data_IF_346578547685
#
_entry.id   IF_346578547685
#
_cell.length_a   1.000
_cell.length_b   1.000
_cell.length_c   1.000
_cell.angle_alpha   90.00
_cell.angle_beta   90.00
_cell.angle_gamma   90.00
#
_symmetry.space_group_name_H-M   'P 1'
#
loop_
_entity.id
_entity.type
_entity.pdbx_description
1 polymer ?
#
# COMPACT_ATOMS: atom_id res chain seq x y z
N UNK A 1 -19.48 36.12 -6.87
CA UNK A 1 -18.22 35.08 -6.51
C UNK A 1 -18.07 33.63 -7.25
N UNK A 2 -17.13 33.97 -8.10
CA UNK A 2 -16.74 32.88 -8.94
C UNK A 2 -16.46 31.75 -8.01
N UNK A 3 -17.02 30.55 -8.42
CA UNK A 3 -16.96 29.21 -7.86
C UNK A 3 -15.73 28.75 -8.89
N UNK A 4 -14.26 28.99 -8.34
CA UNK A 4 -13.04 28.16 -9.19
C UNK A 4 -13.43 26.98 -8.70
N UNK A 5 -14.24 26.10 -9.68
CA UNK A 5 -14.66 24.57 -9.68
C UNK A 5 -13.25 24.08 -10.70
N UNK A 6 -12.75 23.54 -9.36
CA UNK A 6 -11.86 22.62 -9.71
C UNK A 6 -12.46 21.48 -9.77
N UNK A 7 -11.83 21.16 -11.29
CA UNK A 7 -12.71 20.38 -11.85
C UNK A 7 -11.89 18.68 -11.14
N UNK A 8 -12.67 18.06 -10.55
CA UNK A 8 -11.97 16.98 -9.97
C UNK A 8 -12.29 15.75 -10.50
N UNK A 9 -10.85 15.41 -11.15
CA UNK A 9 -10.97 14.27 -11.72
C UNK A 9 -10.15 13.30 -11.01
N UNK A 10 -10.90 11.81 -11.07
CA UNK A 10 -9.69 10.71 -11.03
C UNK A 10 -9.15 10.16 -12.48
N UNK A 11 -7.65 9.92 -12.39
CA UNK A 11 -6.82 9.76 -13.39
C UNK A 11 -6.53 7.97 -13.52
N UNK A 12 -6.36 7.48 -14.45
CA UNK A 12 -5.90 6.19 -14.81
C UNK A 12 -4.76 6.04 -16.06
N UNK A 13 -3.72 6.73 -15.36
CA UNK A 13 -2.78 6.71 -16.27
C UNK A 13 -1.31 6.31 -16.20
N UNK A 14 -0.95 5.23 -15.30
CA UNK A 14 -0.51 4.14 -14.87
C UNK A 14 -0.03 3.34 -16.09
N UNK A 15 1.16 2.51 -16.54
CA UNK A 15 0.65 1.33 -17.16
C UNK A 15 0.47 0.70 -16.66
N UNK A 16 0.42 0.11 -15.13
CA UNK A 16 -0.39 -1.19 -14.95
C UNK A 16 -1.63 -1.04 -15.06
N UNK A 17 -2.08 0.09 -14.73
CA UNK A 17 -3.74 0.45 -15.07
C UNK A 17 -4.15 -0.02 -16.36
N UNK A 18 -3.46 0.22 -17.44
CA UNK A 18 -3.78 -0.55 -19.05
C UNK A 18 -3.66 -1.41 -18.91
N UNK A 19 -2.61 -2.32 -18.37
CA UNK A 19 -2.06 -3.86 -18.63
C UNK A 19 -3.46 -4.43 -18.02
N UNK A 20 -3.65 -3.82 -16.64
CA UNK A 20 -4.94 -4.55 -15.96
C UNK A 20 -5.81 -4.63 -16.46
N UNK A 21 -6.39 -3.38 -17.36
CA UNK A 21 -7.90 -3.77 -17.82
C UNK A 21 -7.90 -4.46 -19.28
N UNK A 22 -6.57 -4.58 -19.66
CA UNK A 22 -6.13 -5.45 -20.97
C UNK A 22 -6.27 -7.04 -20.37
N UNK A 23 -5.84 -6.94 -19.51
CA UNK A 23 -5.88 -8.84 -18.72
C UNK A 23 -7.41 -8.93 -18.45
N UNK A 24 -8.09 -8.03 -18.02
CA UNK A 24 -9.50 -8.03 -17.62
C UNK A 24 -10.35 -8.48 -18.52
N UNK A 25 -9.98 -7.96 -19.93
CA UNK A 25 -11.10 -7.44 -21.52
C UNK A 25 -10.40 -9.32 -21.65
N UNK A 26 -9.36 -9.72 -21.68
CA UNK A 26 -8.88 -10.97 -22.49
C UNK A 26 -8.96 -12.30 -21.27
N UNK A 27 -9.72 -12.28 -20.01
CA UNK A 27 -9.31 -13.40 -19.12
C UNK A 27 -11.06 -13.80 -18.96
N UNK A 28 -11.06 -15.07 -19.57
CA UNK A 28 -12.44 -15.89 -19.79
C UNK A 28 -12.94 -16.02 -18.80
N UNK A 29 -11.70 -16.22 -17.71
CA UNK A 29 -12.52 -16.57 -16.47
C UNK A 29 -12.71 -15.24 -15.61
N UNK A 30 -12.38 -14.25 -15.70
CA UNK A 30 -13.03 -12.97 -15.11
C UNK A 30 -14.07 -12.96 -14.21
N UNK A 31 -15.65 -13.32 -14.49
CA UNK A 31 -16.80 -13.36 -13.69
C UNK A 31 -16.27 -14.46 -12.73
N UNK A 32 -15.27 -15.89 -12.93
CA UNK A 32 -15.53 -16.44 -11.95
C UNK A 32 -14.37 -16.04 -10.78
N UNK A 33 -13.65 -15.42 -11.00
CA UNK A 33 -12.83 -14.43 -10.45
C UNK A 33 -13.39 -13.21 -9.38
N UNK A 34 -14.50 -12.38 -10.11
CA UNK A 34 -14.40 -11.58 -9.56
C UNK A 34 -15.73 -12.32 -8.17
N UNK A 35 -16.82 -13.32 -8.73
CA UNK A 35 -17.17 -14.05 -7.72
C UNK A 35 -16.68 -14.64 -6.21
N UNK A 36 -15.51 -15.17 -6.80
CA UNK A 36 -14.45 -15.53 -5.46
C UNK A 36 -13.90 -14.35 -4.61
N UNK A 37 -13.75 -13.35 -5.75
CA UNK A 37 -13.22 -12.15 -4.37
C UNK A 37 -14.22 -11.60 -3.82
N UNK A 38 -15.10 -10.95 -4.53
CA UNK A 38 -16.67 -10.52 -3.44
C UNK A 38 -17.21 -11.41 -2.60
N UNK A 39 -17.28 -12.74 -2.36
CA UNK A 39 -17.35 -13.74 -1.69
C UNK A 39 -17.32 -13.37 -0.42
N UNK A 40 -17.83 -13.49 0.44
CA UNK A 40 -18.12 -13.49 2.21
C UNK A 40 -17.29 -11.88 2.32
N UNK A 41 -17.43 -10.99 1.00
CA UNK A 41 -17.34 -9.65 1.40
C UNK A 41 -18.18 -8.75 1.78
N UNK A 42 -18.53 -7.78 2.91
CA UNK A 42 -19.47 -6.69 2.86
C UNK A 42 -19.98 -5.85 1.70
N UNK A 43 -20.66 -5.47 1.97
CA UNK A 43 -21.69 -4.36 0.73
C UNK A 43 -20.78 -3.33 0.43
N UNK A 44 -19.43 -2.65 1.44
CA UNK A 44 -19.14 -1.37 1.05
C UNK A 44 -17.49 -1.77 0.49
N UNK A 45 -17.02 -3.03 0.59
CA UNK A 45 -16.11 -3.57 0.05
C UNK A 45 -16.42 -4.02 -1.45
N UNK A 46 -17.33 -4.52 -1.78
CA UNK A 46 -18.06 -4.93 -3.04
C UNK A 46 -18.59 -3.76 -4.04
N UNK A 47 -18.72 -2.46 -3.36
CA UNK A 47 -18.81 -1.32 -4.20
C UNK A 47 -17.88 -1.11 -4.56
N UNK A 48 -16.61 -0.84 -3.72
CA UNK A 48 -15.65 -0.16 -3.70
C UNK A 48 -14.90 -1.53 -4.99
N UNK A 49 -14.59 -2.56 -4.75
CA UNK A 49 -14.34 -3.38 -6.50
C UNK A 49 -15.40 -3.17 -7.59
N UNK A 50 -16.13 -2.98 -7.63
CA UNK A 50 -17.14 -2.22 -8.73
C UNK A 50 -16.66 -1.25 -9.63
N UNK A 51 -16.71 0.06 -8.28
CA UNK A 51 -16.34 1.17 -8.76
C UNK A 51 -14.55 1.37 -9.54
N UNK A 52 -13.68 0.50 -8.72
CA UNK A 52 -11.87 0.54 -9.25
C UNK A 52 -12.11 -0.04 -10.14
N UNK A 53 -12.93 -1.02 -10.68
CA UNK A 53 -13.14 -1.83 -11.98
C UNK A 53 -14.02 -1.10 -13.14
N UNK A 54 -15.20 -1.00 -12.73
CA UNK A 54 -15.63 -0.17 -13.50
C UNK A 54 -15.39 1.41 -13.74
N UNK A 55 -14.78 2.04 -12.82
CA UNK A 55 -13.52 3.35 -13.36
C UNK A 55 -12.74 3.21 -14.20
N UNK A 56 -11.99 1.80 -13.72
CA UNK A 56 -10.42 1.88 -14.72
C UNK A 56 -11.20 1.09 -16.13
N UNK A 57 -12.36 0.37 -16.49
CA UNK A 57 -12.37 0.19 -18.09
C UNK A 57 -12.44 1.53 -18.36
N UNK A 58 -13.56 2.62 -18.02
CA UNK A 58 -13.77 3.63 -18.42
C UNK A 58 -12.86 4.46 -18.65
N UNK A 59 -11.77 4.62 -18.03
CA UNK A 59 -10.98 5.39 -17.86
C UNK A 59 -10.13 5.27 -18.69
N UNK A 60 -9.36 4.20 -18.96
CA UNK A 60 -8.42 3.17 -20.46
C UNK A 60 -9.10 3.33 -21.43
N UNK A 61 -10.21 2.27 -21.16
CA UNK A 61 -11.08 2.42 -22.64
C UNK A 61 -11.23 3.83 -23.53
N UNK A 62 -11.66 4.52 -22.94
CA UNK A 62 -12.06 5.97 -23.50
C UNK A 62 -11.04 6.94 -23.17
N UNK A 63 -9.69 6.68 -22.72
CA UNK A 63 -8.70 7.95 -22.27
C UNK A 63 -9.19 8.78 -21.47
N UNK A 64 -10.01 9.04 -20.76
CA UNK A 64 -10.80 10.06 -20.39
C UNK A 64 -10.52 10.31 -18.61
N UNK A 65 -10.56 11.44 -18.40
CA UNK A 65 -11.01 11.17 -16.62
C UNK A 65 -12.08 10.95 -16.29
N UNK A 66 -12.55 10.16 -14.52
CA UNK A 66 -13.10 9.90 -13.96
C UNK A 66 -13.92 11.37 -13.27
N UNK A 67 -14.88 12.18 -14.12
CA UNK A 67 -15.43 13.17 -13.36
C UNK A 67 -16.71 13.06 -12.81
N UNK A 68 -17.28 11.13 -12.74
CA UNK A 68 -18.62 11.44 -11.96
C UNK A 68 -18.39 11.09 -10.50
N UNK A 69 -18.27 11.80 -9.84
CA UNK A 69 -18.06 11.48 -8.44
C UNK A 69 -19.29 11.53 -7.33
N UNK A 70 -18.62 10.60 -6.50
CA UNK A 70 -20.40 11.24 -5.10
C UNK A 70 -20.09 11.75 -4.44
N UNK A 71 -21.05 12.79 -3.36
CA UNK A 71 -20.63 13.64 -2.73
C UNK A 71 -19.75 13.64 -1.89
N UNK A 72 -19.44 12.53 -0.95
CA UNK A 72 -18.38 11.92 -0.26
C UNK A 72 -16.94 12.15 -0.64
N UNK A 73 -17.14 11.66 -1.94
CA UNK A 73 -15.63 11.65 -2.52
C UNK A 73 -15.00 13.10 -3.15
N UNK A 74 -16.14 13.94 -3.59
CA UNK A 74 -16.14 15.28 -4.04
C UNK A 74 -15.24 16.29 -2.34
N UNK A 75 -16.72 15.54 -1.44
CA UNK A 75 -16.60 17.02 -0.33
C UNK A 75 -14.65 16.14 0.44
N UNK A 76 -14.41 14.83 0.09
CA UNK A 76 -13.12 14.54 0.63
C UNK A 76 -12.11 15.22 -0.32
N UNK A 77 -12.09 14.91 -1.91
CA UNK A 77 -11.00 15.54 -2.43
C UNK A 77 -11.11 17.19 -2.10
N UNK A 78 -11.94 17.85 -1.63
CA UNK A 78 -11.68 19.50 -1.47
C UNK A 78 -11.56 19.45 -0.02
N UNK A 79 -11.09 18.44 1.18
CA UNK A 79 -10.67 18.86 1.88
C UNK A 79 -9.39 18.52 1.88
N UNK A 80 -8.95 17.62 1.22
CA UNK A 80 -7.41 17.19 1.06
C UNK A 80 -6.70 18.07 0.43
N UNK A 81 -7.53 19.32 -0.43
CA UNK A 81 -7.08 20.65 -1.05
C UNK A 81 -7.06 21.75 -0.06
N UNK A 82 -8.04 21.82 0.60
CA UNK A 82 -8.59 22.72 1.94
C UNK A 82 -7.21 22.30 3.23
N UNK A 83 -7.20 21.22 3.81
CA UNK A 83 -6.96 20.41 4.81
C UNK A 83 -5.50 20.16 5.03
N UNK A 84 -5.68 19.25 3.80
CA UNK A 84 -4.28 18.61 3.89
C UNK A 84 -2.71 19.21 3.31
N UNK A 85 -3.12 19.32 1.90
CA UNK A 85 -1.98 19.80 1.21
C UNK A 85 -1.24 21.74 0.98
N UNK A 86 -1.99 22.13 1.53
CA UNK A 86 -1.94 23.56 2.52
C UNK A 86 -1.03 24.05 3.50
N UNK A 87 -0.94 22.46 4.21
CA UNK A 87 -0.29 22.17 5.75
C UNK A 87 1.41 21.12 5.44
N UNK A 88 1.12 21.18 4.07
CA UNK A 88 2.42 20.74 3.79
C UNK A 88 3.51 21.67 3.71
N UNK A 89 4.50 21.94 5.01
CA UNK A 89 5.00 23.36 4.43
C UNK A 89 7.03 22.63 4.01
N UNK A 90 7.40 23.59 2.99
CA UNK A 90 8.88 23.51 2.78
C UNK A 90 9.84 23.95 3.52
N UNK A 91 10.43 23.39 4.28
CA UNK A 91 11.26 24.31 5.50
C UNK A 91 12.40 24.79 5.19
N UNK A 92 13.03 23.88 4.44
CA UNK A 92 14.48 24.42 3.58
C UNK A 92 14.49 23.70 2.28
N UNK A 93 14.52 24.32 1.28
CA UNK A 93 14.17 24.17 -0.30
C UNK A 93 14.82 22.80 -0.68
N UNK A 94 13.77 21.83 -1.17
CA UNK A 94 14.39 20.69 -1.87
C UNK A 94 14.80 19.67 -0.80
N UNK A 95 14.88 19.43 0.46
CA UNK A 95 15.84 19.29 1.60
C UNK A 95 14.89 18.74 2.69
N UNK A 96 14.17 19.41 3.33
CA UNK A 96 13.12 19.50 4.45
C UNK A 96 12.04 19.62 4.41
N UNK A 97 10.59 18.76 4.30
CA UNK A 97 9.57 18.90 4.33
C UNK A 97 8.56 18.95 5.60
N UNK A 98 7.69 19.48 5.96
CA UNK A 98 6.83 19.28 7.34
C UNK A 98 5.55 19.48 7.31
N UNK A 99 4.81 17.93 8.17
CA UNK A 99 3.29 18.02 8.05
C UNK A 99 3.06 17.35 9.40
N UNK A 100 2.44 18.48 10.33
CA UNK A 100 1.80 17.38 11.64
C UNK A 100 2.76 16.93 12.06
N UNK A 101 3.30 16.86 12.55
CA UNK A 101 4.47 16.56 13.61
C UNK A 101 5.57 15.47 12.76
N UNK A 102 5.60 15.47 11.57
CA UNK A 102 6.63 14.84 10.94
C UNK A 102 7.51 15.67 9.82
N UNK A 103 8.81 14.94 9.66
CA UNK A 103 9.68 15.64 8.78
C UNK A 103 10.06 14.22 7.28
N UNK A 104 10.23 14.96 6.30
CA UNK A 104 10.49 14.21 5.24
C UNK A 104 11.43 15.00 4.54
N UNK A 105 12.51 14.07 4.00
CA UNK A 105 13.85 15.02 3.09
C UNK A 105 13.22 15.31 1.81
N UNK A 106 11.94 14.49 1.60
CA UNK A 106 11.09 15.19 -0.44
C UNK A 106 9.93 15.82 0.39
N UNK A 107 9.11 15.99 -0.92
CA UNK A 107 8.12 16.48 -0.55
C UNK A 107 7.55 15.01 -1.11
N UNK A 108 6.86 13.99 0.10
CA UNK A 108 6.68 12.98 -0.37
C UNK A 108 5.52 12.03 0.35
N UNK A 109 4.60 13.24 0.70
CA UNK A 109 3.41 12.98 1.79
C UNK A 109 2.60 12.91 1.31
N UNK A 110 1.69 11.08 1.18
CA UNK A 110 1.18 10.64 0.68
C UNK A 110 -0.78 10.76 1.54
N UNK A 111 -1.20 10.84 0.71
CA UNK A 111 -2.89 11.62 1.42
C UNK A 111 -2.95 9.94 2.22
N UNK A 112 -2.61 8.78 1.94
CA UNK A 112 -3.24 7.43 2.24
C UNK A 112 -2.18 7.24 3.98
N UNK A 113 -1.53 7.52 3.27
CA UNK A 113 -0.13 7.75 4.78
C UNK A 113 -0.43 8.54 6.11
N UNK A 114 -0.79 9.87 5.56
CA UNK A 114 -0.60 10.97 6.85
C UNK A 114 -2.04 11.49 6.58
N UNK A 115 -3.15 11.45 5.54
CA UNK A 115 -4.54 11.62 5.72
C UNK A 115 -4.83 10.86 6.54
N UNK A 116 -5.24 9.78 5.72
CA UNK A 116 -5.78 8.48 5.88
C UNK A 116 -5.39 7.31 7.30
N UNK A 117 -4.01 7.73 7.25
CA UNK A 117 -3.25 6.82 8.37
C UNK A 117 -3.25 5.18 7.98
N UNK A 118 -3.04 5.11 6.67
CA UNK A 118 -3.19 3.86 6.30
C UNK A 118 -4.55 3.03 6.27
N UNK A 119 -5.68 3.61 6.21
CA UNK A 119 -6.62 3.48 6.40
C UNK A 119 -7.05 2.74 8.13
N UNK A 120 -6.12 2.47 9.22
CA UNK A 120 -5.71 2.24 10.34
C UNK A 120 -6.96 2.64 11.61
N UNK A 121 -6.66 3.88 11.06
CA UNK A 121 -7.41 5.21 12.25
C UNK A 121 -8.97 5.13 11.89
N UNK A 122 -10.06 5.70 12.54
CA UNK A 122 -11.09 6.17 12.54
C UNK A 122 -11.63 6.45 11.67
N UNK A 123 -10.95 7.61 11.25
CA UNK A 123 -11.03 8.41 9.95
C UNK A 123 -11.09 8.11 8.56
N UNK A 124 -11.02 6.50 7.99
CA UNK A 124 -10.36 5.98 7.06
C UNK A 124 -11.76 5.01 7.27
N UNK A 125 -12.75 4.59 8.03
CA UNK A 125 -14.27 3.45 8.13
C UNK A 125 -13.58 2.56 8.10
N UNK A 126 -12.12 1.76 7.94
CA UNK A 126 -12.08 0.46 7.79
C UNK A 126 -11.08 -0.05 8.79
N UNK A 127 -10.57 0.59 9.75
CA UNK A 127 -9.51 0.19 10.50
C UNK A 127 -9.57 -1.12 11.20
N UNK A 128 -8.58 -1.72 12.00
CA UNK A 128 -8.15 -2.47 12.54
C UNK A 128 -9.04 -2.47 13.73
N UNK A 129 -9.87 -3.56 14.11
CA UNK A 129 -10.68 -3.54 15.41
C UNK A 129 -10.09 -3.67 16.31
N UNK A 130 -8.75 -3.96 16.35
CA UNK A 130 -8.02 -4.09 17.92
C UNK A 130 -6.78 -3.54 17.33
N UNK A 131 -6.84 -2.37 17.95
CA UNK A 131 -5.23 -1.64 17.54
C UNK A 131 -4.28 -2.02 18.49
N UNK A 132 -5.50 -2.18 19.84
CA UNK A 132 -4.35 -2.76 21.80
C UNK A 132 -3.88 -3.87 21.24
N UNK A 133 -4.20 -4.63 20.42
CA UNK A 133 -3.65 -6.00 20.12
C UNK A 133 -2.26 -5.71 19.24
N UNK A 134 -1.69 -4.81 18.81
CA UNK A 134 -0.58 -4.24 18.24
C UNK A 134 0.30 -3.86 19.47
N UNK A 135 -0.40 -3.30 20.47
CA UNK A 135 0.78 -2.66 21.04
C UNK A 135 2.22 -3.13 21.60
N UNK A 136 1.80 -4.27 22.02
CA UNK A 136 2.99 -5.19 22.40
C UNK A 136 3.67 -6.27 21.23
N UNK A 137 3.58 -6.05 20.07
CA UNK A 137 3.94 -6.52 18.97
C UNK A 137 4.87 -5.87 18.17
N UNK A 138 5.62 -6.75 16.87
CA UNK A 138 6.16 -5.78 15.95
C UNK A 138 5.49 -6.10 14.67
N UNK A 139 5.85 -4.78 14.14
CA UNK A 139 5.15 -4.72 12.89
C UNK A 139 5.89 -5.24 11.54
N UNK A 140 5.68 -5.39 10.33
CA UNK A 140 6.83 -5.47 9.39
C UNK A 140 5.78 -4.43 8.22
N UNK A 141 6.50 -4.04 7.68
CA UNK A 141 6.84 -2.71 6.78
C UNK A 141 7.71 -2.81 5.37
N UNK A 142 7.15 -4.11 4.96
CA UNK A 142 7.16 -4.37 3.45
C UNK A 142 7.06 -3.48 2.02
N UNK A 143 8.00 -3.24 1.43
CA UNK A 143 8.07 -1.54 0.71
C UNK A 143 8.37 -0.35 1.45
N UNK A 144 8.76 0.02 2.20
CA UNK A 144 9.03 0.76 3.29
C UNK A 144 9.25 2.38 2.21
N UNK A 145 9.69 2.74 1.54
CA UNK A 145 9.69 3.53 0.64
C UNK A 145 11.01 4.33 1.14
N UNK A 146 10.66 5.88 1.38
CA UNK A 146 11.87 6.65 2.26
C UNK A 146 11.32 6.54 3.87
N UNK A 147 10.11 5.81 4.56
CA UNK A 147 10.16 5.87 5.87
C UNK A 147 9.05 5.86 6.19
N UNK A 148 8.22 6.58 5.52
CA UNK A 148 7.11 7.19 5.62
C UNK A 148 5.50 6.83 6.36
N UNK A 149 5.26 5.54 5.33
CA UNK A 149 4.95 4.47 6.26
C UNK A 149 4.81 4.22 7.71
N UNK A 150 6.44 3.68 7.50
CA UNK A 150 6.96 3.09 9.29
C UNK A 150 6.98 4.58 9.87
N UNK A 151 7.07 5.89 9.98
CA UNK A 151 6.47 6.70 10.84
C UNK A 151 5.44 7.11 11.33
N UNK A 152 4.27 6.39 10.52
CA UNK A 152 2.92 6.07 11.51
C UNK A 152 2.32 4.59 11.42
N UNK A 153 3.49 3.40 11.38
CA UNK A 153 2.88 2.18 12.31
C UNK A 153 3.77 2.04 13.17
N UNK A 154 4.83 2.94 13.79
CA UNK A 154 5.28 2.87 14.56
C UNK A 154 4.89 3.25 16.21
N UNK A 155 3.44 4.28 15.37
CA UNK A 155 2.84 4.89 16.63
C UNK A 155 1.40 3.83 17.20
N UNK A 156 1.83 2.43 16.55
CA UNK A 156 0.96 1.47 16.95
C UNK A 156 1.43 0.50 17.98
N UNK A 157 2.90 0.46 17.93
CA UNK A 157 3.35 -0.22 18.54
C UNK A 157 4.53 0.59 19.59
N UNK A 158 4.76 -0.35 20.85
CA UNK A 158 5.83 -0.19 22.14
C UNK A 158 6.64 -0.91 21.15
N UNK A 159 6.94 -1.92 20.79
CA UNK A 159 7.78 -2.91 19.71
C UNK A 159 8.87 -2.16 18.66
N UNK A 160 9.09 -3.02 17.37
CA UNK A 160 9.52 -2.49 16.61
C UNK A 160 8.94 -2.50 15.48
N UNK A 161 8.95 -1.76 14.16
CA UNK A 161 8.94 -1.32 12.89
C UNK A 161 9.90 -1.86 12.34
N UNK A 162 9.84 -3.39 11.40
CA UNK A 162 11.17 -3.55 10.43
C UNK A 162 10.45 -3.29 9.55
N UNK A 163 11.27 -1.64 8.68
CA UNK A 163 11.18 -1.39 7.16
C UNK A 163 11.76 -1.89 6.49
N UNK A 164 11.13 -2.84 5.75
CA UNK A 164 11.78 -2.89 4.14
C UNK A 164 11.92 -2.27 3.46
N UNK A 165 13.26 -1.96 2.63
CA UNK A 165 13.47 -1.59 1.16
C UNK A 165 14.53 -1.79 0.52
N UNK A 166 14.12 -2.37 -0.57
CA UNK A 166 15.41 -2.72 -0.92
C UNK A 166 16.14 -1.70 -2.14
N UNK A 167 15.86 -1.00 -2.64
CA UNK A 167 16.14 0.16 -3.74
C UNK A 167 17.48 0.84 -2.61
N UNK A 168 18.50 0.88 -2.59
CA UNK A 168 20.06 1.53 -2.20
C UNK A 168 19.40 3.11 -1.66
N UNK A 169 18.85 3.64 -3.12
CA UNK A 169 18.55 5.48 -3.02
C UNK A 169 17.35 5.37 -1.93
N UNK A 170 16.17 4.51 -1.64
CA UNK A 170 15.14 4.90 -1.08
C UNK A 170 15.28 4.95 0.04
N UNK A 171 16.23 3.40 0.29
CA UNK A 171 17.07 3.01 1.93
C UNK A 171 17.69 4.16 2.65
N UNK A 172 18.21 5.08 1.74
CA UNK A 172 19.00 6.04 2.16
C UNK A 172 18.27 7.42 2.73
N UNK A 173 17.37 7.60 1.52
CA UNK A 173 16.00 8.48 2.20
C UNK A 173 15.49 8.23 3.66
N UNK A 174 15.28 6.36 3.96
CA UNK A 174 14.69 6.03 4.81
C UNK A 174 15.54 6.32 6.24
N UNK A 175 16.80 6.24 5.88
CA UNK A 175 17.51 6.82 7.06
C UNK A 175 17.59 8.23 7.38
N UNK A 176 17.54 9.04 6.68
CA UNK A 176 17.23 10.14 6.68
C UNK A 176 15.88 10.98 7.25
N UNK A 177 14.79 10.15 7.07
CA UNK A 177 13.27 9.99 7.49
C UNK A 177 13.59 9.70 9.01
N UNK A 178 13.77 8.65 9.30
CA UNK A 178 14.10 8.13 10.74
C UNK A 178 15.17 9.26 11.57
N UNK A 179 15.93 9.49 11.21
CA UNK A 179 16.82 10.49 11.65
C UNK A 179 16.26 11.79 12.13
N UNK A 180 15.31 12.45 10.93
CA UNK A 180 14.88 13.60 11.15
C UNK A 180 13.91 13.47 12.00
N UNK A 181 12.61 12.19 12.17
CA UNK A 181 11.82 12.25 13.10
C UNK A 181 12.75 11.21 14.80
N UNK A 182 13.72 11.38 14.86
CA UNK A 182 14.25 10.76 15.64
C UNK A 182 13.07 9.07 16.39
N UNK A 183 12.82 8.59 14.98
CA UNK A 183 12.33 7.15 15.33
C UNK A 183 12.90 6.40 15.17
N UNK A 184 12.90 6.05 16.90
CA UNK A 184 13.81 5.18 17.86
C UNK A 184 13.12 3.56 17.57
N UNK A 185 11.93 3.33 17.42
CA UNK A 185 11.23 1.81 17.06
C UNK A 185 11.07 1.62 15.66
N UNK A 186 11.98 2.25 14.90
CA UNK A 186 12.08 1.85 13.06
C UNK A 186 13.28 0.68 12.96
N UNK A 187 13.66 -0.28 12.21
CA UNK A 187 14.21 -0.99 12.08
C UNK A 187 14.46 -0.73 10.56
N UNK A 188 15.46 0.47 9.91
CA UNK A 188 15.53 -0.28 8.77
C UNK A 188 16.64 -1.45 7.97
N UNK A 189 15.82 -2.32 6.91
CA UNK A 189 16.19 -3.21 6.92
C UNK A 189 16.43 -3.20 4.94
N UNK A 190 17.54 -3.04 4.60
CA UNK A 190 17.95 -2.92 3.05
C UNK A 190 17.95 -4.34 2.84
N UNK A 191 16.85 -4.73 2.03
CA UNK A 191 16.40 -6.34 1.29
C UNK A 191 15.06 -6.26 0.97
N UNK A 192 14.76 -6.70 -0.03
CA UNK A 192 13.44 -7.11 -0.56
C UNK A 192 12.99 -8.23 0.40
N UNK A 193 11.74 -8.71 0.24
CA UNK A 193 11.08 -9.73 0.44
C UNK A 193 10.57 -10.21 -0.20
N UNK A 194 10.27 -11.95 -0.37
CA UNK A 194 9.71 -12.52 -1.71
C UNK A 194 9.48 -13.97 -1.18
N UNK A 195 9.54 -15.58 -2.20
CA UNK A 195 9.15 -16.66 -1.69
C UNK A 195 10.68 -16.87 -1.21
N UNK A 196 11.62 -16.96 -1.44
CA UNK A 196 12.85 -18.01 -1.10
C UNK A 196 14.06 -16.73 -1.33
N UNK A 197 15.25 -17.08 -0.60
CA UNK A 197 16.44 -16.16 -0.73
C UNK A 197 16.83 -15.94 -2.10
N UNK A 198 17.20 -15.10 -2.72
CA UNK A 198 17.61 -14.79 -4.13
C UNK A 198 18.17 -13.08 -4.09
N UNK A 199 18.81 -13.27 -5.35
CA UNK A 199 19.35 -11.97 -5.77
C UNK A 199 18.37 -11.27 -7.21
N UNK A 200 18.19 -10.16 -7.40
CA UNK A 200 17.17 -9.76 -8.17
C UNK A 200 17.50 -8.55 -8.87
N UNK A 201 17.20 -8.71 -10.04
CA UNK A 201 17.75 -6.79 -10.95
C UNK A 201 16.24 -6.17 -10.79
N UNK A 202 16.26 -5.09 -10.12
CA UNK A 202 15.66 -4.04 -10.60
C UNK A 202 15.47 -2.82 -11.48
N UNK A 203 14.57 -2.65 -12.08
CA UNK A 203 14.60 -1.07 -12.54
C UNK A 203 14.08 -0.09 -11.66
N UNK A 204 15.23 0.84 -11.89
CA UNK A 204 15.21 1.93 -10.99
C UNK A 204 13.53 3.30 -11.28
N UNK A 205 12.79 3.17 -10.77
CA UNK A 205 11.51 4.30 -11.17
C UNK A 205 11.09 4.69 -10.38
N UNK A 206 12.34 5.61 -8.94
CA UNK A 206 11.87 6.60 -7.98
C UNK A 206 10.85 5.45 -7.08
N UNK A 207 9.75 6.31 -6.84
CA UNK A 207 8.66 5.43 -6.21
C UNK A 207 7.41 3.82 -6.20
N UNK A 208 7.62 4.14 -7.73
CA UNK A 208 7.53 2.67 -8.40
C UNK A 208 8.24 1.78 -8.84
N UNK A 209 9.47 1.44 -8.38
CA UNK A 209 10.88 0.76 -8.86
C UNK A 209 9.97 -1.09 -8.79
N UNK A 210 10.22 -1.47 -9.12
CA UNK A 210 9.83 -2.63 -9.83
C UNK A 210 10.32 -4.01 -10.64
N UNK A 211 10.71 -5.16 -10.13
CA UNK A 211 10.91 -6.16 -10.53
C UNK A 211 10.52 -6.59 -11.97
N UNK A 212 9.59 -6.06 -12.11
CA UNK A 212 8.75 -6.71 -13.10
C UNK A 212 9.16 -5.70 -14.61
N UNK A 213 9.28 -4.26 -14.01
CA UNK A 213 9.32 -3.63 -15.58
C UNK A 213 10.70 -3.20 -15.43
N UNK A 214 11.41 -3.79 -16.57
CA UNK A 214 12.78 -2.79 -17.65
C UNK A 214 12.37 -1.68 -18.00
N UNK A 215 12.98 -0.39 -17.08
CA UNK A 215 12.77 0.91 -17.72
C UNK A 215 14.16 1.30 -17.87
N UNK A 216 14.68 2.43 -19.03
CA UNK A 216 15.74 3.20 -18.74
C UNK A 216 17.18 2.74 -19.55
N UNK A 217 17.07 1.19 -18.38
CA UNK A 217 18.36 0.87 -18.73
C UNK A 217 19.45 1.35 -17.49
N UNK A 218 18.31 1.49 -16.58
CA UNK A 218 19.16 1.54 -15.14
C UNK A 218 18.28 0.63 -14.02
N UNK A 219 19.53 -0.40 -13.83
CA UNK A 219 18.80 -1.47 -12.56
C UNK A 219 19.75 -1.42 -11.43
N UNK A 220 19.04 -1.56 -10.46
CA UNK A 220 20.17 -2.41 -9.21
C UNK A 220 19.74 -3.92 -9.21
N UNK A 221 20.84 -4.62 -8.35
CA UNK A 221 20.32 -6.20 -8.01
C UNK A 221 20.95 -5.88 -6.45
N UNK A 222 19.28 -6.23 -5.77
CA UNK A 222 19.05 -6.58 -4.82
C UNK A 222 19.07 -7.64 -4.54
N UNK A 223 19.03 -7.76 -2.82
CA UNK A 223 18.54 -9.24 -1.69
C UNK A 223 17.50 -9.34 -1.53
N UNK A 224 16.64 -10.80 -1.96
CA UNK A 224 15.66 -10.83 -1.45
C UNK A 224 15.46 -11.81 -0.46
N UNK A 225 15.37 -11.75 0.62
CA UNK A 225 14.42 -12.82 1.75
C UNK A 225 13.41 -13.49 2.03
N UNK A 226 12.93 -14.38 2.24
CA UNK A 226 11.78 -14.61 2.64
C UNK A 226 11.17 -14.06 4.31
N UNK A 227 10.26 -13.67 4.92
CA UNK A 227 10.00 -13.11 5.69
C UNK A 227 9.62 -14.09 6.91
N UNK A 228 9.58 -15.24 6.38
CA UNK A 228 9.33 -16.38 7.82
C UNK A 228 11.07 -17.19 8.42
N UNK A 229 12.20 -16.49 7.35
CA UNK A 229 13.41 -16.84 7.69
C UNK A 229 13.69 -15.59 8.94
N UNK A 230 13.57 -14.28 8.31
CA UNK A 230 13.84 -13.56 9.38
C UNK A 230 12.82 -13.55 10.66
N UNK A 231 11.88 -13.49 10.03
CA UNK A 231 10.86 -13.94 11.66
C UNK A 231 11.59 -14.78 12.98
N UNK A 232 11.94 -16.11 12.35
CA UNK A 232 12.57 -16.29 13.04
C UNK A 232 13.74 -16.31 13.85
N UNK A 233 14.49 -16.05 12.72
CA UNK A 233 15.95 -15.49 13.47
C UNK A 233 16.15 -14.69 14.55
N UNK A 234 15.09 -13.60 14.25
CA UNK A 234 14.80 -12.31 15.29
C UNK A 234 13.83 -12.74 16.15
N UNK A 235 12.65 -13.63 16.21
CA UNK A 235 11.88 -14.53 17.29
C UNK A 235 10.79 -13.00 16.99
N UNK A 236 10.30 -12.53 16.17
CA UNK A 236 9.56 -11.55 16.30
C UNK A 236 8.10 -11.84 16.74
N UNK A 237 7.31 -11.39 17.21
CA UNK A 237 6.33 -11.62 17.29
C UNK A 237 5.14 -10.00 16.48
N UNK A 238 4.76 -11.04 15.19
CA UNK A 238 4.53 -9.92 14.57
C UNK A 238 2.99 -9.40 14.69
N UNK A 239 2.57 -8.81 14.71
CA UNK A 239 0.95 -8.69 14.92
C UNK A 239 0.26 -7.83 13.77
N UNK A 240 1.16 -7.22 12.90
CA UNK A 240 0.37 -6.17 11.85
C UNK A 240 1.63 -6.48 10.51
N UNK A 241 0.86 -6.63 9.44
CA UNK A 241 2.01 -6.30 8.07
C UNK A 241 1.67 -5.51 7.20
N UNK A 242 2.13 -4.45 6.51
CA UNK A 242 1.76 -3.34 5.49
C UNK A 242 2.68 -4.26 4.69
N UNK A 243 2.19 -4.19 3.46
CA UNK A 243 2.82 -4.80 1.96
C UNK A 243 1.98 -4.24 0.95
N UNK A 244 2.94 -3.34 0.46
CA UNK A 244 3.35 -2.86 -0.74
C UNK A 244 4.87 -2.29 -1.50
N UNK A 245 4.65 -3.65 -2.53
CA UNK A 245 6.15 -4.27 -3.07
C UNK A 245 6.11 -4.18 -4.60
N UNK A 246 4.97 -3.42 -5.18
CA UNK A 246 5.27 -2.89 -6.24
C UNK A 246 4.63 -4.07 -7.31
N UNK A 247 4.28 -5.29 -6.98
CA UNK A 247 3.43 -6.27 -7.50
C UNK A 247 4.22 -7.87 -7.44
N UNK A 248 5.10 -8.01 -6.14
CA UNK A 248 6.00 -8.68 -5.74
C UNK A 248 5.21 -9.18 -4.70
N UNK A 249 4.09 -9.13 -4.21
CA UNK A 249 3.15 -9.73 -3.06
C UNK A 249 2.47 -10.78 -3.06
N UNK A 250 2.20 -11.49 -4.17
CA UNK A 250 2.40 -12.93 -3.83
C UNK A 250 3.22 -13.94 -3.67
N UNK A 251 4.15 -13.47 -4.31
CA UNK A 251 5.53 -13.72 -3.54
C UNK A 251 6.28 -13.95 -2.55
N UNK A 252 5.13 -12.84 -1.71
CA UNK A 252 5.71 -12.21 -0.28
C UNK A 252 4.98 -13.00 0.41
N UNK A 253 3.73 -13.49 0.11
CA UNK A 253 2.80 -14.18 1.01
C UNK A 253 3.24 -15.55 1.03
N UNK A 254 4.29 -15.81 -0.56
CA UNK A 254 4.44 -17.60 0.22
C UNK A 254 6.17 -17.30 0.86
N UNK A 255 6.19 -16.53 1.18
CA UNK A 255 7.94 -16.41 1.58
C UNK A 255 7.14 -16.11 3.15
N UNK A 256 5.81 -15.41 3.71
CA UNK A 256 5.96 -15.30 4.92
C UNK A 256 4.81 -16.03 5.40
N UNK A 257 4.47 -17.52 4.62
CA UNK A 257 3.44 -17.98 4.93
C UNK A 257 3.06 -18.75 6.31
N UNK A 258 4.61 -19.56 6.79
CA UNK A 258 4.13 -19.95 8.34
C UNK A 258 4.43 -18.53 8.97
N UNK A 259 5.24 -17.75 9.30
CA UNK A 259 4.50 -16.56 10.00
C UNK A 259 3.02 -16.67 10.00
N UNK A 260 2.69 -16.04 8.85
CA UNK A 260 1.15 -15.65 8.52
C UNK A 260 -0.23 -16.81 9.09
N UNK A 261 0.71 -18.02 9.11
CA UNK A 261 -0.08 -19.27 9.69
C UNK A 261 -0.12 -19.48 11.23
N UNK A 262 1.20 -19.54 11.90
CA UNK A 262 1.48 -19.06 13.07
C UNK A 262 0.84 -18.32 14.34
N UNK A 263 1.03 -16.69 13.55
CA UNK A 263 0.71 -15.96 14.33
C UNK A 263 -0.77 -14.61 13.88
N UNK A 264 -0.62 -15.29 12.82
CA UNK A 264 -2.04 -14.26 12.42
C UNK A 264 -2.30 -13.21 12.50
N UNK A 265 -1.23 -11.88 11.80
CA UNK A 265 -1.05 -10.66 12.10
C UNK A 265 -2.19 -10.13 11.54
N UNK A 266 -2.74 -9.10 11.56
CA UNK A 266 -3.79 -8.22 11.11
C UNK A 266 -2.73 -7.93 9.44
N UNK A 267 -3.66 -7.59 8.45
CA UNK A 267 -2.31 -6.85 6.98
C UNK A 267 -2.76 -6.11 6.22
N UNK A 268 -2.64 -5.12 5.66
CA UNK A 268 -2.84 -4.41 4.68
C UNK A 268 -2.16 -4.75 3.32
N UNK A 269 -2.58 -4.77 2.38
CA UNK A 269 -1.55 -5.65 1.24
C UNK A 269 -2.33 -4.69 -0.16
N UNK A 270 -1.38 -3.99 -0.81
CA UNK A 270 -1.61 -3.46 -1.96
C UNK A 270 -2.08 -4.21 -3.04
N UNK A 271 -3.25 -4.14 -3.50
CA UNK A 271 -4.15 -4.87 -4.97
C UNK A 271 -3.94 -4.31 -6.12
N UNK A 272 -3.51 -3.16 -6.19
CA UNK A 272 -3.39 -2.33 -7.41
C UNK A 272 -2.27 -2.15 -8.59
N UNK A 273 -1.11 -3.11 -7.91
CA UNK A 273 -0.19 -2.84 -8.71
C UNK A 273 -0.76 -4.05 -10.21
N UNK A 274 -0.85 -5.15 -9.72
CA UNK A 274 -1.21 -6.59 -11.00
C UNK A 274 -2.54 -6.74 -11.10
N UNK A 275 -2.92 -7.43 -12.16
CA UNK A 275 -4.41 -8.03 -12.32
C UNK A 275 -4.90 -9.00 -11.36
N UNK A 276 -3.63 -10.02 -11.34
CA UNK A 276 -3.59 -11.50 -10.72
C UNK A 276 -3.38 -10.97 -8.88
N UNK A 277 -3.09 -9.60 -8.87
CA UNK A 277 -3.15 -9.05 -6.94
C UNK A 277 -4.62 -9.03 -6.98
N UNK A 278 -5.27 -8.23 -7.67
CA UNK A 278 -6.48 -7.67 -7.20
C UNK A 278 -7.53 -9.14 -7.07
N UNK A 279 -7.15 -9.89 -7.67
CA UNK A 279 -8.55 -10.78 -8.20
C UNK A 279 -7.76 -12.41 -7.45
N UNK A 280 -6.67 -12.58 -7.10
CA UNK A 280 -5.91 -13.77 -6.26
C UNK A 280 -5.34 -13.70 -5.16
N UNK A 281 -5.19 -12.59 -4.68
CA UNK A 281 -4.47 -12.22 -3.17
C UNK A 281 -6.10 -12.91 -2.11
N UNK A 282 -6.67 -12.23 -2.25
CA UNK A 282 -8.30 -12.67 -0.96
C UNK A 282 -8.39 -14.12 -1.41
N UNK A 283 -8.95 -15.00 -2.25
CA UNK A 283 -8.74 -16.26 -2.49
C UNK A 283 -7.77 -17.25 -1.86
N UNK A 284 -6.64 -16.53 -2.12
CA UNK A 284 -4.94 -17.13 -2.02
C UNK A 284 -5.04 -17.36 -0.47
N UNK A 285 -5.00 -16.22 0.44
CA UNK A 285 -5.28 -16.03 1.86
C UNK A 285 -6.20 -16.62 2.53
N UNK A 286 -7.94 -16.96 1.82
CA UNK A 286 -8.70 -17.99 2.56
C UNK A 286 -8.75 -19.08 2.22
N UNK A 287 -7.63 -19.76 1.13
CA UNK A 287 -7.80 -20.73 0.95
C UNK A 287 -6.52 -21.50 1.95
N UNK A 288 -5.87 -20.79 2.94
CA UNK A 288 -5.34 -21.42 4.03
C UNK A 288 -6.12 -21.72 5.50
N UNK A 289 -7.75 -21.18 5.44
CA UNK A 289 -8.54 -21.60 6.17
C UNK A 289 -7.95 -20.90 7.78
N UNK A 290 -7.73 -20.07 7.83
CA UNK A 290 -7.12 -19.10 9.21
C UNK A 290 -8.14 -18.12 10.11
N UNK A 291 -9.17 -18.14 9.36
CA UNK A 291 -10.33 -17.28 9.90
C UNK A 291 -10.35 -15.80 9.63
N UNK A 292 -9.56 -15.19 8.67
CA UNK A 292 -9.16 -14.25 8.92
C UNK A 292 -10.64 -13.42 8.17
N UNK A 293 -11.64 -12.30 8.31
CA UNK A 293 -12.22 -11.45 7.85
C UNK A 293 -11.63 -10.50 6.77
N UNK A 294 -12.17 -9.97 5.81
CA UNK A 294 -11.07 -9.36 4.92
C UNK A 294 -12.30 -8.49 4.63
N UNK A 295 -11.46 -7.04 4.02
CA UNK A 295 -12.21 -5.64 3.63
C UNK A 295 -11.20 -4.96 2.45
N UNK A 296 -12.31 -4.40 1.50
CA UNK A 296 -11.39 -3.91 0.11
C UNK A 296 -11.48 -2.53 0.65
N UNK A 297 -10.48 -1.55 0.68
CA UNK A 297 -10.44 0.08 0.88
C UNK A 297 -9.70 0.42 -0.30
N UNK A 298 -10.54 1.53 -0.78
CA UNK A 298 -9.57 2.36 -1.43
C UNK A 298 -9.79 3.77 -0.94
N UNK A 299 -8.87 4.58 -0.51
CA UNK A 299 -8.49 5.67 0.06
C UNK A 299 -8.89 6.82 -1.31
N UNK A 300 -9.81 8.03 -0.74
CA UNK A 300 -9.63 9.33 -1.97
C UNK A 300 -8.62 9.58 -2.09
N UNK A 301 -8.43 9.88 -3.63
CA UNK A 301 -7.34 10.43 -3.92
C UNK A 301 -7.77 11.02 -5.24
N UNK A 302 -6.26 11.24 -6.05
CA UNK A 302 -6.61 11.39 -7.60
C UNK A 302 -6.18 10.30 -8.71
N UNK A 303 -5.89 9.08 -8.19
CA UNK A 303 -6.12 7.91 -8.70
C UNK A 303 -7.23 7.08 -8.55
N UNK A 304 -8.04 6.20 -10.12
CA UNK A 304 -8.92 5.66 -10.02
C UNK A 304 -8.72 4.26 -9.31
N UNK A 305 -7.64 3.62 -9.18
CA UNK A 305 -7.29 2.40 -8.66
C UNK A 305 -5.80 2.54 -7.54
N UNK A 306 -4.94 3.19 -7.54
CA UNK A 306 -4.23 3.31 -6.89
C UNK A 306 -4.19 3.69 -5.59
N UNK A 307 -3.40 2.47 -4.40
CA UNK A 307 -3.51 2.69 -2.97
C UNK A 307 -4.81 1.96 -3.01
N UNK A 308 -5.15 1.26 -3.83
CA UNK A 308 -6.26 0.22 -3.60
C UNK A 308 -5.83 -0.95 -2.73
N UNK A 309 -6.69 -1.33 -1.31
CA UNK A 309 -5.67 -2.16 -0.62
C UNK A 309 -6.47 -3.39 0.24
N UNK A 310 -6.31 -4.46 0.31
CA UNK A 310 -7.07 -5.52 0.98
C UNK A 310 -6.60 -5.55 2.01
N UNK A 311 -7.66 -5.14 3.37
CA UNK A 311 -7.32 -5.38 5.21
C UNK A 311 -7.96 -6.82 5.47
N UNK A 312 -7.20 -7.60 6.11
CA UNK A 312 -7.89 -8.29 6.73
C UNK A 312 -7.51 -9.00 7.99
N UNK A 313 -7.79 -9.31 9.04
CA UNK A 313 -7.96 -9.72 10.70
C UNK A 313 -8.49 -10.81 10.87
N UNK A 314 -7.94 -11.60 12.17
CA UNK A 314 -8.62 -12.43 12.77
C UNK A 314 -8.97 -12.12 14.08
N UNK A 315 -10.39 -11.75 14.03
CA UNK A 315 -11.11 -11.26 15.43
C UNK A 315 -11.46 -12.78 16.36
#
# INVERSE_FOLDING_TARGET
MAQNGHNFGLVANWQMQVDFVKEMLEDSKFLEKLILLTQGLDKESITTIYRVISRLRIAVCNQQNITQLNADEIDMLHRIHTEFYPNIFEILPGQLYYYDGYYLPFQMFHESVFWYHLGLSVRGGGGICNLKALENKDIIDAGAYIGDSALILQEYTRKKVYAFEAVQSNYDAMLMTIKLNEAKRIVPVHKGLGAKQSKEKIGIQGAGSSVVLPNNGVYEEIEIIPLDSFVREKKLQVGFIKVDIEGFEQEFLKGAKETIVEQKPAMLISLYHKYSDFFDIKPMLESWNLGYQFKVIKPIDHNVSGETALYCEVR
#
